data_IF_966016856654
#
_entry.id   IF_966016856654
#
_cell.length_a   1.000
_cell.length_b   1.000
_cell.length_c   1.000
_cell.angle_alpha   90.00
_cell.angle_beta   90.00
_cell.angle_gamma   90.00
#
_symmetry.space_group_name_H-M   'P 1'
#
loop_
_entity.id
_entity.type
_entity.pdbx_description
1 polymer ?
#
# COMPACT_ATOMS: atom_id res chain seq x y z
N UNK A 1 -0.71 -5.30 4.34
CA UNK A 1 -2.27 -4.35 3.33
C UNK A 1 -1.70 -4.69 1.92
N UNK A 2 -2.48 -5.21 0.64
CA UNK A 2 -1.92 -5.13 -0.20
C UNK A 2 -2.67 -3.79 -1.24
N UNK A 3 -1.59 -3.70 -2.00
CA UNK A 3 -1.71 -2.86 -3.05
C UNK A 3 -1.90 -3.87 -5.03
N UNK A 4 -2.29 -3.16 -5.90
CA UNK A 4 -2.24 -3.76 -6.56
C UNK A 4 -2.02 -2.29 -7.89
N UNK A 5 -1.40 -2.17 -8.53
CA UNK A 5 -1.22 -1.73 -10.13
C UNK A 5 -1.52 -1.92 -11.32
N UNK A 6 -0.33 -2.04 -12.27
CA UNK A 6 -0.16 -2.39 -13.35
C UNK A 6 0.49 -3.99 -13.97
N UNK A 7 1.31 -3.62 -12.75
CA UNK A 7 2.82 -4.25 -12.43
C UNK A 7 2.68 -5.54 -11.46
N UNK A 8 1.29 -5.14 -11.17
CA UNK A 8 0.80 -6.34 -10.56
C UNK A 8 0.45 -6.19 -8.85
N UNK A 9 0.66 -7.42 -7.99
CA UNK A 9 0.36 -7.38 -6.61
C UNK A 9 1.34 -6.99 -5.12
N UNK A 10 1.37 -5.81 -4.73
CA UNK A 10 2.53 -6.00 -3.22
C UNK A 10 2.05 -6.18 -2.19
N UNK A 11 2.40 -6.62 -1.86
CA UNK A 11 2.43 -6.79 0.00
C UNK A 11 2.82 -5.88 0.77
N UNK A 12 2.19 -4.92 1.51
CA UNK A 12 2.91 -3.98 2.43
C UNK A 12 2.70 -3.94 3.83
N UNK A 13 3.80 -4.03 4.52
CA UNK A 13 3.97 -4.28 5.92
C UNK A 13 3.84 -3.01 6.35
N UNK A 14 2.79 -2.86 7.73
CA UNK A 14 3.12 -1.76 8.22
C UNK A 14 2.72 -2.04 10.07
N UNK A 15 4.23 -1.59 10.52
CA UNK A 15 4.07 -1.54 11.93
C UNK A 15 2.91 -1.42 12.14
N UNK A 16 2.63 -1.57 13.86
CA UNK A 16 1.66 -1.00 14.79
C UNK A 16 1.08 0.01 14.73
N UNK A 17 2.60 0.71 14.97
CA UNK A 17 2.62 2.55 15.30
C UNK A 17 2.00 2.98 14.07
N UNK A 18 2.22 2.90 12.78
CA UNK A 18 2.31 3.24 11.11
C UNK A 18 0.71 2.81 11.05
N UNK A 19 0.44 2.01 11.36
CA UNK A 19 -1.05 1.83 11.24
C UNK A 19 -1.95 2.07 12.05
N UNK A 20 -2.03 2.45 13.66
CA UNK A 20 -2.50 3.30 14.19
C UNK A 20 -2.41 5.11 13.46
N UNK A 21 -1.56 5.22 13.33
CA UNK A 21 -1.92 6.74 12.89
C UNK A 21 -2.16 6.64 11.29
N UNK A 22 -1.92 6.08 10.65
CA UNK A 22 -2.42 6.37 9.08
C UNK A 22 -3.75 5.46 8.44
N UNK A 23 -4.17 4.30 9.27
CA UNK A 23 -5.31 3.94 9.03
C UNK A 23 -6.59 4.28 8.12
N UNK A 24 -6.73 5.29 8.68
CA UNK A 24 -7.86 6.16 7.60
C UNK A 24 -7.47 6.32 6.44
N UNK A 25 -6.03 7.18 6.13
CA UNK A 25 -5.39 7.23 4.71
C UNK A 25 -5.48 5.57 3.97
N UNK A 26 -4.66 4.85 4.39
CA UNK A 26 -4.61 3.24 4.29
C UNK A 26 -5.85 2.64 3.52
N UNK A 27 -7.18 2.75 4.34
CA UNK A 27 -8.19 2.59 4.16
C UNK A 27 -9.41 3.15 3.12
N UNK A 28 -9.20 4.55 3.18
CA UNK A 28 -10.57 5.39 2.36
C UNK A 28 -9.06 5.62 1.04
N UNK A 29 -8.30 6.06 1.20
CA UNK A 29 -7.85 6.89 -0.43
C UNK A 29 -7.85 5.67 -1.45
N UNK A 30 -8.32 5.57 -2.90
CA UNK A 30 -7.83 5.01 -3.68
C UNK A 30 -6.67 4.69 -4.19
N UNK A 31 -5.49 5.67 -3.84
CA UNK A 31 -4.40 5.33 -4.21
C UNK A 31 -3.45 5.69 -3.16
N UNK A 32 -1.98 5.28 -3.13
CA UNK A 32 -1.41 5.80 -1.96
C UNK A 32 0.07 5.79 -2.54
N UNK A 33 0.40 6.60 -1.85
CA UNK A 33 2.37 6.46 -1.80
C UNK A 33 2.59 5.97 -0.86
N UNK A 34 3.78 4.92 -0.48
CA UNK A 34 3.84 4.16 -0.20
C UNK A 34 5.44 4.09 0.64
N UNK A 35 6.53 4.17 1.56
CA UNK A 35 7.83 4.56 1.45
C UNK A 35 8.06 3.11 2.46
N UNK A 36 9.01 3.09 1.85
CA UNK A 36 9.61 1.87 2.78
C UNK A 36 10.85 0.84 2.20
N UNK A 37 10.82 -0.01 2.69
CA UNK A 37 12.35 -1.03 2.76
C UNK A 37 11.63 -2.13 2.17
N UNK A 38 12.55 -2.44 0.82
CA UNK A 38 12.17 -4.12 0.61
C UNK A 38 12.60 -5.15 1.25
N UNK A 39 12.20 -5.70 1.63
CA UNK A 39 12.21 -7.57 2.09
C UNK A 39 11.99 -8.45 1.07
N UNK A 40 12.70 -9.09 0.97
CA UNK A 40 12.81 -10.08 -0.44
C UNK A 40 13.09 -11.60 0.00
N UNK A 41 12.16 -12.90 0.07
CA UNK A 41 12.61 -14.02 1.01
C UNK A 41 13.11 -14.79 -0.13
N UNK A 42 14.42 -16.06 -0.04
CA UNK A 42 14.73 -16.65 -0.84
C UNK A 42 14.04 -17.60 -1.62
N UNK A 43 12.62 -17.57 -1.27
CA UNK A 43 11.48 -18.38 -2.15
C UNK A 43 10.75 -16.93 -2.90
N UNK A 44 11.29 -15.90 -3.10
CA UNK A 44 10.74 -14.91 -4.08
C UNK A 44 9.93 -13.80 -3.74
N UNK A 45 9.36 -13.92 -2.85
CA UNK A 45 7.91 -12.97 -1.87
C UNK A 45 8.49 -11.90 -1.77
N UNK A 46 8.51 -10.81 -2.22
CA UNK A 46 8.39 -9.46 -2.49
C UNK A 46 8.03 -8.61 -1.22
N UNK A 47 8.00 -8.28 -0.21
CA UNK A 47 7.37 -7.23 0.60
C UNK A 47 7.71 -5.97 0.89
N UNK A 48 7.17 -5.01 0.73
CA UNK A 48 7.53 -3.50 1.62
C UNK A 48 7.23 -3.38 3.03
N UNK A 49 7.89 -3.27 3.78
CA UNK A 49 8.31 -2.68 4.84
C UNK A 49 8.37 -1.20 5.41
N UNK A 50 6.94 -0.53 5.52
CA UNK A 50 6.41 0.90 5.42
C UNK A 50 6.50 1.74 6.43
N UNK A 51 6.97 2.74 6.41
CA UNK A 51 7.72 3.66 7.81
C UNK A 51 7.20 4.96 7.35
N UNK A 52 5.94 5.21 6.21
CA UNK A 52 5.13 6.27 5.43
C UNK A 52 3.94 5.93 4.86
N UNK A 53 2.61 6.73 4.80
CA UNK A 53 1.81 6.36 3.96
C UNK A 53 0.84 7.75 3.76
N UNK A 54 0.72 8.39 2.21
CA UNK A 54 0.00 9.51 1.53
C UNK A 54 -1.23 8.97 0.77
N UNK A 55 -1.82 10.13 0.94
CA UNK A 55 -2.96 9.04 -0.13
C UNK A 55 -1.91 10.10 -1.77
N UNK A 56 -2.52 9.18 -2.58
CA UNK A 56 -1.78 9.65 -4.23
C UNK A 56 -3.13 10.24 -5.08
N UNK A 57 -3.36 11.73 -5.20
CA UNK A 57 -4.29 12.33 -5.58
C UNK A 57 -4.33 11.91 -7.35
N UNK A 58 -5.07 11.27 -7.05
CA UNK A 58 -5.07 10.69 -8.76
C UNK A 58 -5.68 11.93 -9.42
N UNK A 59 -5.39 12.78 -10.61
CA UNK A 59 -5.95 13.68 -11.67
C UNK A 59 -7.04 13.13 -12.75
N UNK A 60 -6.76 11.40 -12.49
CA UNK A 60 -7.76 10.61 -13.68
C UNK A 60 -8.61 10.22 -13.05
N UNK A 61 -10.37 9.90 -13.14
CA UNK A 61 -11.10 9.29 -12.06
C UNK A 61 -10.76 7.99 -12.60
N UNK A 62 -10.19 7.17 -11.45
CA UNK A 62 -10.30 5.55 -11.29
C UNK A 62 -11.61 5.35 -10.95
N UNK A 63 -12.20 4.33 -10.91
CA UNK A 63 -13.13 3.65 -9.70
C UNK A 63 -12.00 2.63 -9.23
N UNK A 64 -12.29 2.51 -8.08
CA UNK A 64 -11.88 1.83 -6.70
C UNK A 64 -12.26 0.49 -7.98
N UNK A 65 -11.60 -0.97 -7.81
CA UNK A 65 -12.12 -1.92 -7.96
C UNK A 65 -12.37 -2.40 -6.81
N UNK A 66 -13.93 -2.34 -6.10
CA UNK A 66 -14.16 -2.72 -4.52
C UNK A 66 -13.82 -4.20 -4.81
N UNK A 67 -13.42 -4.84 -3.49
CA UNK A 67 -13.22 -6.28 -3.32
C UNK A 67 -15.12 -6.61 -3.70
N UNK A 68 -16.15 -7.50 -3.95
CA UNK A 68 -16.68 -8.80 -3.69
C UNK A 68 -16.22 -9.73 -3.31
#
# INVERSE_FOLDING_TARGET
>A
MNLEDESGILNVICSVGLWKRHRRVARESSALVVRGFLERSPEGVTNLVADKLEPLVLTVKSNSRDFR
#
